data_IF_868911582684
#
_entry.id   IF_868911582684
#
_cell.length_a   1.000
_cell.length_b   1.000
_cell.length_c   1.000
_cell.angle_alpha   90.00
_cell.angle_beta   90.00
_cell.angle_gamma   90.00
#
_symmetry.space_group_name_H-M   'P 1'
#
loop_
_entity.id
_entity.type
_entity.pdbx_description
1 polymer ?
#
# COMPACT_ATOMS: atom_id res chain seq x y z
N UNK A 1 -14.39 5.49 0.18
CA UNK A 1 -13.56 5.87 -0.92
C UNK A 1 -12.39 5.23 -0.36
N UNK A 2 -11.78 5.46 -1.37
CA UNK A 2 -10.56 4.74 -1.40
C UNK A 2 -9.39 6.19 -1.49
N UNK A 3 -9.07 7.19 -1.04
CA UNK A 3 -7.89 8.39 -1.02
C UNK A 3 -6.43 7.65 -1.48
N UNK A 4 -5.87 8.41 -2.36
CA UNK A 4 -4.69 7.81 -2.50
C UNK A 4 -3.65 8.89 -1.43
N UNK A 5 -3.02 8.12 -0.78
CA UNK A 5 -2.26 8.57 0.32
C UNK A 5 -0.30 9.01 -0.30
N UNK A 6 -0.19 8.34 -1.57
CA UNK A 6 1.37 8.65 -1.71
C UNK A 6 1.39 7.91 -3.34
N UNK A 7 2.04 8.74 -3.96
CA UNK A 7 2.66 8.49 -5.27
C UNK A 7 3.99 9.02 -5.48
N UNK A 8 4.17 7.53 -5.86
CA UNK A 8 5.70 6.87 -6.63
C UNK A 8 5.80 6.68 -8.09
N UNK A 9 6.33 7.19 -9.13
CA UNK A 9 6.40 6.64 -10.53
C UNK A 9 5.24 6.42 -10.84
N UNK A 10 5.09 5.37 -11.12
CA UNK A 10 3.55 4.70 -11.73
C UNK A 10 2.59 4.19 -10.69
N UNK A 11 3.20 4.44 -9.50
CA UNK A 11 1.99 3.76 -8.66
C UNK A 11 1.84 4.54 -7.52
N UNK A 12 0.15 4.19 -7.44
CA UNK A 12 -0.81 5.10 -6.79
C UNK A 12 -0.95 4.23 -5.32
N UNK A 13 -0.75 4.41 -4.37
CA UNK A 13 -0.72 3.86 -2.75
C UNK A 13 -1.67 4.70 -2.20
N UNK A 14 -2.95 3.68 -1.78
CA UNK A 14 -4.56 3.70 -1.76
C UNK A 14 -4.64 2.86 -0.19
N UNK A 15 -5.20 3.85 0.72
CA UNK A 15 -6.58 3.29 1.69
C UNK A 15 -7.60 2.63 0.89
N UNK A 16 -8.47 1.92 1.56
CA UNK A 16 -9.58 1.77 1.29
C UNK A 16 -10.43 2.05 3.38
N UNK A 17 -12.11 2.65 3.08
CA UNK A 17 -12.37 3.12 4.24
C UNK A 17 -12.99 1.88 5.07
N UNK A 18 -12.97 0.33 4.10
CA UNK A 18 -13.47 -0.65 5.10
C UNK A 18 -12.71 -1.76 5.65
N UNK A 19 -10.91 -0.88 5.48
CA UNK A 19 -10.01 -1.93 6.19
C UNK A 19 -9.67 -1.52 7.16
N UNK A 20 -10.31 -0.82 8.18
CA UNK A 20 -10.03 0.00 9.10
C UNK A 20 -9.70 -1.11 10.36
N UNK A 21 -10.80 -2.49 10.40
CA UNK A 21 -10.33 -3.83 11.10
C UNK A 21 -9.14 -4.92 10.69
N UNK A 22 -8.78 -4.32 10.02
CA UNK A 22 -7.44 -5.03 9.53
C UNK A 22 -6.02 -4.69 9.88
N UNK A 23 -4.89 -5.06 10.29
CA UNK A 23 -3.57 -4.55 10.44
C UNK A 23 -3.30 -3.58 9.85
N UNK A 24 -2.47 -2.72 9.44
CA UNK A 24 -2.06 -1.39 8.49
C UNK A 24 -1.45 -1.66 7.27
N UNK A 25 -2.27 -1.45 6.48
CA UNK A 25 -1.95 -2.39 4.78
C UNK A 25 -1.83 -1.20 3.82
N UNK A 26 -1.52 -1.27 2.69
CA UNK A 26 -1.59 -0.39 1.38
C UNK A 26 -2.35 -1.02 0.21
N UNK A 27 -2.84 -0.59 -0.52
CA UNK A 27 -3.13 -1.19 -1.63
C UNK A 27 -1.86 -0.46 -2.28
N UNK A 28 -1.60 -0.93 -3.76
CA UNK A 28 -0.79 -0.25 -4.91
C UNK A 28 -1.42 -0.51 -6.02
N UNK A 29 -1.88 0.29 -6.56
CA UNK A 29 -2.59 0.43 -8.06
C UNK A 29 -1.14 0.97 -8.75
N UNK A 30 -1.43 0.39 -10.25
CA UNK A 30 -0.73 0.51 -11.51
C UNK A 30 -1.50 -0.03 -12.98
N UNK A 31 -1.73 0.92 -13.65
CA UNK A 31 -2.73 0.41 -14.85
C UNK A 31 -3.63 0.00 -14.56
N UNK A 32 -3.93 -1.33 -14.76
CA UNK A 32 -4.53 -2.66 -14.52
C UNK A 32 -4.27 -3.50 -13.30
N UNK A 33 -2.91 -3.27 -13.12
CA UNK A 33 -2.51 -4.25 -11.91
C UNK A 33 -2.45 -3.39 -10.38
N UNK A 34 -2.84 -4.54 -9.50
CA UNK A 34 -2.92 -4.05 -8.07
C UNK A 34 -2.19 -5.18 -7.06
N UNK A 35 -1.99 -4.66 -5.91
CA UNK A 35 -1.12 -5.70 -4.70
C UNK A 35 -1.59 -4.78 -3.58
N UNK A 36 -1.70 -5.82 -2.52
CA UNK A 36 -1.97 -5.34 -1.01
C UNK A 36 -0.57 -5.37 -0.38
N UNK A 37 -0.43 -4.81 0.24
CA UNK A 37 0.93 -5.10 1.25
C UNK A 37 0.74 -4.61 2.87
N UNK A 38 0.98 -5.11 3.48
CA UNK A 38 1.20 -5.36 5.13
C UNK A 38 2.32 -3.84 5.25
N UNK A 39 2.17 -3.18 6.09
CA UNK A 39 3.16 -1.98 6.36
C UNK A 39 4.06 -2.49 7.43
N UNK A 40 3.24 -3.22 8.23
CA UNK A 40 4.43 -4.13 9.55
C UNK A 40 4.35 -4.97 10.04
N UNK A 41 5.00 -6.42 9.46
CA UNK A 41 6.42 -5.97 8.66
C UNK A 41 5.83 -5.75 7.37
N UNK A 42 6.53 -4.74 6.27
CA UNK A 42 6.39 -4.63 5.10
C UNK A 42 6.18 -6.15 4.24
N UNK A 43 5.24 -6.37 4.05
CA UNK A 43 5.04 -7.74 3.23
C UNK A 43 3.92 -8.12 2.62
N UNK A 44 4.18 -8.32 1.21
CA UNK A 44 2.68 -8.74 0.30
C UNK A 44 1.75 -9.62 0.56
N UNK A 45 0.61 -9.10 0.90
CA UNK A 45 -0.47 -9.54 1.49
C UNK A 45 -0.99 -10.64 0.01
N UNK A 46 -1.37 -10.04 -1.44
CA UNK A 46 -1.86 -10.47 -2.54
C UNK A 46 -1.39 -9.49 -3.60
N UNK A 47 -1.57 -9.99 -4.85
CA UNK A 47 -1.05 -9.33 -6.32
C UNK A 47 -2.29 -10.07 -6.85
N UNK A 48 -2.28 -9.13 -7.99
CA UNK A 48 -3.30 -9.11 -8.99
C UNK A 48 -2.61 -8.69 -10.27
N UNK A 49 -2.10 -9.07 -11.09
CA UNK A 49 -1.35 -8.55 -12.20
C UNK A 49 -0.20 -8.15 -12.24
N UNK A 50 0.96 -7.61 -11.27
CA UNK A 50 2.01 -7.39 -10.98
C UNK A 50 3.02 -8.73 -11.75
N UNK A 51 4.05 -8.06 -12.03
CA UNK A 51 5.42 -9.49 -11.99
C UNK A 51 6.50 -9.35 -10.76
N UNK A 52 6.85 -10.52 -10.70
CA UNK A 52 7.59 -10.31 -9.34
C UNK A 52 8.66 -9.24 -9.45
N UNK A 53 9.37 -9.05 -10.95
CA UNK A 53 9.97 -8.05 -10.58
C UNK A 53 9.54 -6.65 -10.30
N UNK A 54 8.06 -6.15 -10.67
CA UNK A 54 7.46 -5.19 -9.89
C UNK A 54 7.45 -5.16 -8.77
N UNK A 55 7.20 -6.38 -8.17
CA UNK A 55 6.42 -6.83 -6.68
C UNK A 55 7.91 -6.16 -6.52
N UNK A 56 8.82 -6.87 -6.51
CA UNK A 56 9.97 -7.07 -5.94
C UNK A 56 10.29 -5.12 -5.63
N UNK A 57 9.97 -4.28 -6.32
CA UNK A 57 10.31 -2.73 -6.64
C UNK A 57 9.45 -1.99 -5.73
N UNK A 58 7.81 -2.59 -5.57
CA UNK A 58 6.92 -2.09 -4.62
C UNK A 58 7.18 -1.98 -3.21
N UNK A 59 7.66 -3.89 -3.12
CA UNK A 59 8.33 -3.68 -1.67
C UNK A 59 9.63 -2.99 -1.24
N UNK A 60 9.97 -2.50 -2.02
CA UNK A 60 11.13 -1.64 -1.48
C UNK A 60 10.99 -0.07 -1.22
N UNK A 61 9.86 0.40 -2.11
CA UNK A 61 8.83 1.77 -1.64
C UNK A 61 8.40 1.30 -0.18
N UNK A 62 7.75 -0.16 -0.46
CA UNK A 62 6.62 -0.07 0.90
C UNK A 62 7.79 0.38 2.34
N UNK A 63 8.90 -0.68 2.09
CA UNK A 63 10.17 -0.34 3.16
C UNK A 63 10.50 1.01 3.56
N UNK A 64 10.50 1.91 2.31
CA UNK A 64 11.24 2.85 1.98
C UNK A 64 9.97 4.29 2.71
N UNK A 65 8.66 4.14 2.84
CA UNK A 65 8.01 4.83 3.17
C UNK A 65 6.90 4.44 4.31
N UNK A 66 7.58 3.35 4.73
CA UNK A 66 6.66 2.55 6.11
C UNK A 66 6.09 3.62 6.65
N UNK A 67 6.81 4.44 7.85
CA UNK A 67 6.82 5.42 8.44
C UNK A 67 5.72 6.14 8.15
N UNK A 68 6.03 6.80 7.19
CA UNK A 68 4.92 7.84 6.55
C UNK A 68 3.32 7.32 6.28
N UNK A 69 3.44 5.83 5.33
CA UNK A 69 2.21 5.47 5.60
C UNK A 69 1.75 4.79 6.75
N UNK A 70 2.34 4.09 7.60
CA UNK A 70 1.93 3.86 9.06
C UNK A 70 1.07 5.45 9.63
N UNK A 71 1.58 6.64 9.74
CA UNK A 71 1.49 7.53 10.23
C UNK A 71 0.28 7.71 9.39
N UNK A 72 0.10 7.89 8.02
CA UNK A 72 -1.08 8.65 7.30
C UNK A 72 -2.25 7.44 7.24
N UNK A 73 -1.99 6.01 7.88
CA UNK A 73 -2.91 5.29 8.32
C UNK A 73 -3.71 5.49 9.60
N UNK A 74 -2.85 5.79 10.46
CA UNK A 74 -3.35 6.08 11.81
C UNK A 74 -3.96 7.65 11.29
N UNK A 75 -3.86 8.48 10.89
CA UNK A 75 -4.45 9.64 10.71
C UNK A 75 -5.74 9.96 9.78
N UNK A 76 -5.47 8.66 9.02
CA UNK A 76 -6.98 8.23 8.21
C UNK A 76 -8.06 7.46 8.91
N UNK A 77 -7.59 6.57 9.76
CA UNK A 77 -8.62 6.07 10.87
C UNK A 77 -8.62 5.89 12.15
N UNK A 78 -8.13 6.97 12.32
CA UNK A 78 -8.28 7.91 13.56
C UNK A 78 -7.72 7.04 14.83
N UNK A 79 -6.42 6.54 14.84
CA UNK A 79 -5.68 5.76 15.78
C UNK A 79 -4.39 6.56 16.20
#
# INVERSE_FOLDING_TARGET
MSPTVHREGAYAFRFYSADKDEPPHVHIWSNRSRAKFWLKPARIARNCGFSQQELNAIEKLVIQYQEKLLEAWNDYFGD
#
